data_IF_836150871428
#
_entry.id   IF_836150871428
#
_cell.length_a   1.000
_cell.length_b   1.000
_cell.length_c   1.000
_cell.angle_alpha   90.00
_cell.angle_beta   90.00
_cell.angle_gamma   90.00
#
_symmetry.space_group_name_H-M   'P 1'
#
loop_
_entity.id
_entity.type
_entity.pdbx_description
1 polymer ?
#
# COMPACT_ATOMS: atom_id res chain seq x y z
N UNK A 1 3.88 15.36 -4.67
CA UNK A 1 3.64 13.97 -4.14
C UNK A 1 2.83 14.29 -3.00
N UNK A 2 2.13 12.39 -3.32
CA UNK A 2 1.19 12.33 -2.06
C UNK A 2 1.33 10.86 -1.56
N UNK A 3 1.22 11.26 -0.35
CA UNK A 3 1.86 9.71 0.42
C UNK A 3 -0.09 8.94 0.80
N UNK A 4 0.26 8.13 1.32
CA UNK A 4 -0.98 6.91 1.63
C UNK A 4 -0.79 6.33 2.66
N UNK A 5 -1.00 6.00 4.00
CA UNK A 5 -0.54 4.92 4.92
C UNK A 5 -1.82 4.62 5.02
N UNK A 6 -1.29 2.79 5.19
CA UNK A 6 -2.69 2.58 5.55
C UNK A 6 -2.10 1.41 6.56
N UNK A 7 -3.38 1.12 7.70
CA UNK A 7 -3.18 -0.02 8.77
C UNK A 7 -4.14 -0.63 8.51
N UNK A 8 -3.45 -2.21 8.42
CA UNK A 8 -4.33 -3.17 8.58
C UNK A 8 -4.12 -4.17 10.13
N UNK A 9 -4.83 -3.95 10.91
CA UNK A 9 -5.04 -4.81 12.00
C UNK A 9 -5.76 -6.46 11.45
N UNK A 10 -5.09 -7.53 12.01
CA UNK A 10 -5.87 -9.14 11.26
C UNK A 10 -6.12 -9.68 12.93
N UNK A 11 -6.35 -11.06 12.94
CA UNK A 11 -7.31 -12.09 13.53
C UNK A 11 -5.48 -12.54 14.43
N UNK A 12 -4.28 -12.74 13.40
CA UNK A 12 -3.70 -13.62 13.08
C UNK A 12 -2.31 -13.40 12.68
N UNK A 13 -1.14 -14.20 12.83
CA UNK A 13 0.08 -13.67 11.80
C UNK A 13 -0.18 -14.82 10.29
N UNK A 14 -0.92 -15.71 10.37
CA UNK A 14 -1.08 -16.40 9.11
C UNK A 14 -1.99 -15.54 8.40
N UNK A 15 -3.42 -15.06 8.52
CA UNK A 15 -4.11 -13.92 8.16
C UNK A 15 -3.65 -12.28 7.89
N UNK A 16 -2.33 -11.99 8.41
CA UNK A 16 -1.30 -10.74 7.82
C UNK A 16 -0.18 -11.16 6.71
N UNK A 17 0.09 -12.63 6.77
CA UNK A 17 0.80 -12.80 5.44
C UNK A 17 0.12 -13.47 4.13
N UNK A 18 -0.99 -13.58 4.26
CA UNK A 18 -2.05 -14.09 3.38
C UNK A 18 -2.42 -12.36 2.60
N UNK A 19 -2.94 -11.61 3.45
CA UNK A 19 -3.32 -10.35 3.33
C UNK A 19 -1.82 -9.65 2.36
N UNK A 20 -0.58 -9.59 2.94
CA UNK A 20 0.33 -9.43 2.34
C UNK A 20 0.54 -9.73 0.37
N UNK A 21 0.37 -10.78 0.54
CA UNK A 21 0.73 -11.65 -0.49
C UNK A 21 -0.55 -11.38 -1.56
N UNK A 22 -1.57 -11.12 -1.35
CA UNK A 22 -2.98 -11.01 -1.79
C UNK A 22 -2.55 -9.27 -2.35
N UNK A 23 -2.19 -8.68 -1.56
CA UNK A 23 -1.88 -7.05 -2.16
C UNK A 23 -0.64 -7.04 -2.97
N UNK A 24 0.42 -7.72 -2.85
CA UNK A 24 1.73 -7.37 -3.58
C UNK A 24 1.06 -8.45 -5.36
N UNK A 25 0.30 -9.62 -5.02
CA UNK A 25 -0.23 -10.05 -6.10
C UNK A 25 -1.05 -9.15 -7.26
N UNK A 26 -2.08 -8.54 -6.23
CA UNK A 26 -3.29 -7.89 -6.76
C UNK A 26 -2.43 -6.24 -7.79
N UNK A 27 -1.66 -5.50 -6.87
CA UNK A 27 -1.58 -4.58 -7.28
C UNK A 27 0.08 -4.50 -8.03
N UNK A 28 0.79 -5.84 -8.30
CA UNK A 28 1.83 -5.45 -9.21
C UNK A 28 1.84 -5.15 -10.55
N UNK A 29 0.89 -5.33 -11.19
CA UNK A 29 0.23 -4.94 -12.83
C UNK A 29 -0.59 -3.71 -12.23
N UNK A 30 -1.13 -3.38 -11.25
CA UNK A 30 -2.09 -2.18 -11.53
C UNK A 30 -0.98 -1.27 -10.87
N UNK A 31 -0.37 -0.82 -10.54
CA UNK A 31 0.86 -0.20 -9.82
C UNK A 31 1.72 0.53 -10.59
N UNK A 32 2.27 -0.22 -11.55
CA UNK A 32 3.52 0.12 -12.39
C UNK A 32 3.14 0.75 -13.25
N UNK A 33 2.15 1.68 -13.60
CA UNK A 33 1.82 1.73 -14.91
C UNK A 33 1.07 3.43 -14.00
N UNK A 34 0.49 3.55 -13.06
CA UNK A 34 -0.56 4.83 -12.21
C UNK A 34 0.40 5.51 -11.20
N UNK A 35 1.71 6.30 -11.68
CA UNK A 35 2.29 6.98 -10.84
C UNK A 35 2.61 6.63 -9.22
N UNK A 36 2.75 5.50 -9.07
CA UNK A 36 3.18 4.51 -7.93
C UNK A 36 4.63 4.82 -8.13
N UNK A 37 5.05 5.86 -7.05
CA UNK A 37 6.49 6.33 -7.00
C UNK A 37 7.27 4.94 -6.08
N UNK A 38 6.36 4.67 -4.96
CA UNK A 38 7.18 3.73 -3.95
C UNK A 38 6.00 3.24 -3.29
N UNK A 39 6.77 1.63 -2.41
CA UNK A 39 5.51 1.65 -1.87
C UNK A 39 6.55 0.44 -1.06
N UNK A 40 6.04 0.32 0.64
CA UNK A 40 7.03 -0.73 1.59
C UNK A 40 5.75 -1.00 2.41
N UNK A 41 6.34 -2.20 2.94
CA UNK A 41 5.35 -2.80 3.81
C UNK A 41 6.10 -2.97 4.93
N UNK A 42 5.74 -2.76 6.54
CA UNK A 42 5.97 -2.50 8.00
C UNK A 42 5.15 -3.44 8.50
N UNK A 43 6.48 -4.39 8.94
CA UNK A 43 5.86 -5.39 9.64
C UNK A 43 5.70 -4.95 10.89
N UNK A 44 4.74 -4.73 11.38
CA UNK A 44 4.44 -3.84 12.87
C UNK A 44 4.23 -5.09 14.12
N UNK A 45 3.37 -5.72 14.24
CA UNK A 45 3.29 -7.08 15.00
C UNK A 45 3.18 -8.13 14.25
N UNK A 46 2.90 -8.88 15.18
CA UNK A 46 2.76 -10.44 14.27
C UNK A 46 0.76 -10.28 13.18
N UNK A 47 -0.08 -9.28 13.85
CA UNK A 47 -0.76 -8.84 13.66
C UNK A 47 -1.40 -7.85 12.67
N UNK A 48 -0.21 -7.45 12.88
CA UNK A 48 -0.43 -5.88 11.70
C UNK A 48 0.31 -5.54 11.32
N UNK A 49 0.12 -5.01 10.13
CA UNK A 49 0.92 -4.51 9.04
C UNK A 49 0.48 -2.96 8.64
N UNK A 50 1.45 -2.01 8.04
CA UNK A 50 1.49 -0.83 7.86
C UNK A 50 1.62 -0.45 6.73
N UNK A 51 1.56 -0.03 5.22
CA UNK A 51 1.98 -0.11 4.28
C UNK A 51 1.83 1.23 3.92
N UNK A 52 3.22 1.90 3.51
CA UNK A 52 3.30 3.19 2.46
C UNK A 52 3.38 3.26 0.94
N UNK A 53 2.38 4.22 0.97
CA UNK A 53 2.24 4.63 -0.59
C UNK A 53 2.98 5.89 -0.77
N UNK A 54 3.70 6.06 -1.67
CA UNK A 54 4.11 7.75 -2.40
C UNK A 54 3.51 7.43 -4.25
N UNK A 55 2.69 8.65 -4.48
CA UNK A 55 2.01 8.60 -5.90
C UNK A 55 2.87 10.26 -6.13
N UNK A 56 3.11 10.06 -7.11
CA UNK A 56 3.18 11.08 -7.61
C UNK A 56 2.29 12.89 -7.90
N UNK A 57 1.31 12.45 -8.01
CA UNK A 57 -0.13 13.25 -7.47
C UNK A 57 -1.26 12.52 -6.75
N UNK A 58 -2.09 13.20 -5.84
CA UNK A 58 -3.30 13.22 -5.67
C UNK A 58 -3.93 12.25 -6.42
N UNK A 59 -4.27 13.07 -7.71
CA UNK A 59 -4.82 12.70 -9.12
C UNK A 59 -4.75 11.17 -9.83
N UNK A 60 -3.70 10.57 -9.40
CA UNK A 60 -2.79 9.85 -9.70
C UNK A 60 -3.33 8.39 -8.76
N UNK A 61 -3.12 8.45 -7.72
CA UNK A 61 -4.16 7.92 -6.53
C UNK A 61 -5.34 8.08 -6.51
N UNK A 62 -6.23 8.77 -6.78
CA UNK A 62 -7.81 8.35 -7.22
C UNK A 62 -8.18 7.69 -7.94
N UNK A 63 -7.21 7.56 -9.20
CA UNK A 63 -7.24 7.32 -10.49
C UNK A 63 -7.22 5.57 -9.93
N UNK A 64 -6.17 5.40 -9.01
CA UNK A 64 -5.84 3.46 -8.93
C UNK A 64 -7.06 3.38 -7.68
N UNK A 65 -7.33 4.04 -7.10
CA UNK A 65 -8.68 3.89 -6.23
C UNK A 65 -10.12 3.27 -6.73
N UNK A 66 -10.19 4.37 -7.95
CA UNK A 66 -11.61 4.03 -8.83
C UNK A 66 -11.02 2.73 -9.19
N UNK A 67 -10.30 1.94 -9.77
CA UNK A 67 -9.90 0.82 -10.19
C UNK A 67 -9.91 -0.56 -9.62
N UNK A 68 -11.28 -0.63 -8.55
CA UNK A 68 -11.40 -1.92 -7.69
C UNK A 68 -10.79 -2.10 -6.71
N UNK A 69 -10.10 -0.73 -5.84
CA UNK A 69 -9.63 -1.26 -4.68
C UNK A 69 -10.30 -0.82 -3.22
N UNK A 70 -11.32 -0.20 -3.31
CA UNK A 70 -12.78 -0.59 -2.61
C UNK A 70 -13.36 -1.75 -2.21
N UNK A 71 -13.38 -2.55 -3.34
CA UNK A 71 -13.57 -3.82 -3.48
C UNK A 71 -12.67 -4.82 -2.32
N UNK A 72 -11.69 -4.61 -2.40
CA UNK A 72 -10.72 -5.45 -1.93
C UNK A 72 -10.57 -5.23 -0.58
N UNK A 73 -10.65 -3.64 -0.08
CA UNK A 73 -10.51 -2.91 1.18
C UNK A 73 -11.96 -3.52 1.74
N UNK A 74 -12.79 -3.67 1.30
CA UNK A 74 -14.26 -4.06 1.97
C UNK A 74 -13.94 -5.67 2.37
N UNK A 75 -13.78 -6.31 1.40
CA UNK A 75 -13.52 -7.51 1.74
C UNK A 75 -12.73 -8.33 2.80
N UNK A 76 -11.56 -7.11 2.92
CA UNK A 76 -10.42 -7.64 4.26
C UNK A 76 -11.47 -6.98 5.85
N UNK A 77 -12.22 -6.06 5.59
CA UNK A 77 -13.15 -5.85 6.60
C UNK A 77 -14.08 -6.55 6.76
N UNK A 78 -14.95 -7.39 5.67
CA UNK A 78 -16.05 -8.49 6.07
C UNK A 78 -15.06 -9.44 6.65
N UNK A 79 -13.73 -9.83 6.32
CA UNK A 79 -13.27 -10.87 7.07
C UNK A 79 -12.98 -10.96 8.27
N UNK A 80 -13.28 -9.63 9.02
CA UNK A 80 -12.58 -9.26 10.73
C UNK A 80 -11.32 -8.16 10.69
N UNK A 81 -11.33 -8.23 9.37
CA UNK A 81 -10.14 -7.18 9.89
C UNK A 81 -10.28 -5.35 9.78
N UNK A 82 -9.32 -4.38 10.26
CA UNK A 82 -9.59 -3.69 10.62
C UNK A 82 -8.71 -2.64 9.81
N UNK A 83 -9.38 -1.59 9.16
CA UNK A 83 -8.55 -1.04 8.20
C UNK A 83 -8.45 0.30 8.37
N UNK A 84 -7.25 1.25 8.93
CA UNK A 84 -7.66 2.94 8.72
C UNK A 84 -6.23 3.45 7.67
N UNK A 85 -6.63 4.47 7.53
CA UNK A 85 -6.01 5.20 6.54
C UNK A 85 -5.64 6.99 6.81
N UNK A 86 -4.36 7.20 6.51
CA UNK A 86 -3.62 8.40 6.76
C UNK A 86 -3.26 8.76 4.77
N UNK A 87 -4.20 9.77 4.59
CA UNK A 87 -2.69 10.22 3.30
C UNK A 87 -2.88 12.05 3.53
N UNK A 88 -2.18 12.35 3.38
CA UNK A 88 -1.27 13.96 2.79
C UNK A 88 -0.82 14.18 1.46
N UNK A 89 -0.29 15.32 1.36
CA UNK A 89 0.66 15.95 0.61
C UNK A 89 1.92 15.37 1.22
N UNK A 90 3.13 15.25 0.22
CA UNK A 90 4.41 15.11 1.20
C UNK A 90 5.13 15.20 -0.09
N UNK A 91 6.25 15.28 0.98
CA UNK A 91 7.98 16.02 0.26
C UNK A 91 8.56 14.95 0.62
N UNK A 92 9.85 14.71 -0.35
CA UNK A 92 10.57 13.64 0.05
C UNK A 92 12.10 14.74 -0.14
N UNK A 93 12.76 14.66 1.08
CA UNK A 93 13.58 15.54 1.66
C UNK A 93 14.83 14.49 0.78
N UNK A 94 15.27 13.40 1.64
CA UNK A 94 16.36 12.37 1.48
C UNK A 94 16.01 11.26 0.48
N UNK A 95 16.26 11.16 -0.57
CA UNK A 95 15.86 9.67 -1.17
C UNK A 95 17.34 8.96 -1.67
N UNK A 96 18.04 9.33 -1.39
CA UNK A 96 19.85 9.14 -1.69
C UNK A 96 19.51 6.76 -1.86
N UNK A 97 19.40 6.39 -0.67
CA UNK A 97 19.09 5.33 -0.57
C UNK A 97 17.60 4.54 -1.71
N UNK A 98 17.20 5.25 -2.01
CA UNK A 98 15.98 4.77 -2.76
C UNK A 98 16.20 4.46 -4.52
N UNK A 99 17.07 5.06 -4.99
CA UNK A 99 17.32 4.66 -6.19
C UNK A 99 17.28 3.05 -6.43
N UNK A 100 18.30 2.46 -5.68
CA UNK A 100 18.71 1.19 -5.25
C UNK A 100 17.54 0.10 -5.53
N UNK A 101 16.46 0.90 -4.56
CA UNK A 101 15.41 -0.28 -5.02
C UNK A 101 14.46 0.00 -5.83
N UNK A 102 14.65 0.91 -6.90
CA UNK A 102 13.93 0.53 -8.23
C UNK A 102 14.51 -0.38 -8.89
N UNK A 103 15.20 -1.62 -8.82
CA UNK A 103 15.33 -2.58 -9.20
C UNK A 103 14.31 -3.60 -8.93
N UNK A 104 13.96 -3.47 -7.69
CA UNK A 104 13.04 -4.47 -7.36
C UNK A 104 11.64 -4.34 -8.08
N UNK A 105 11.20 -3.00 -8.64
CA UNK A 105 9.70 -3.01 -9.37
C UNK A 105 10.20 -3.18 -10.81
N UNK A 106 11.06 -3.56 -11.45
CA UNK A 106 11.33 -3.78 -12.63
C UNK A 106 10.45 -5.27 -12.92
#
# INVERSE_FOLDING_TARGET
MYAVNITIKVQNELAKKAIILALKDWSHGLFQNNGLLFRCFVDRTENQVEIFHVFRSKKEMEEVRKSKSDDFWNQIKEMGGQVSRFEGNCEVEVSKGLQNLDLEFK
#
